data_IF_721141931204
#
_entry.id   IF_721141931204
#
_cell.length_a   1.000
_cell.length_b   1.000
_cell.length_c   1.000
_cell.angle_alpha   90.00
_cell.angle_beta   90.00
_cell.angle_gamma   90.00
#
_symmetry.space_group_name_H-M   'P 1'
#
loop_
_entity.id
_entity.type
_entity.pdbx_description
1 polymer ?
#
# COMPACT_ATOMS: atom_id res chain seq x y z
N UNK A 1 -0.86 -19.40 51.55
CA UNK A 1 -0.92 -18.43 50.91
C UNK A 1 0.77 -18.30 50.01
N UNK A 2 0.37 -18.06 48.72
CA UNK A 2 1.18 -17.86 47.86
C UNK A 2 1.16 -16.61 46.59
N UNK A 3 0.98 -16.11 46.73
CA UNK A 3 1.35 -14.35 45.98
C UNK A 3 2.03 -14.41 44.57
N UNK A 4 0.99 -14.57 43.28
CA UNK A 4 2.00 -14.83 42.40
C UNK A 4 1.69 -13.45 41.47
N UNK A 5 3.24 -12.78 41.30
CA UNK A 5 3.65 -11.82 41.04
C UNK A 5 3.51 -11.81 39.60
N UNK A 6 2.17 -10.83 38.96
CA UNK A 6 1.55 -10.56 37.62
C UNK A 6 3.27 -9.59 37.18
N UNK A 7 4.08 -10.25 36.28
CA UNK A 7 4.40 -9.27 35.56
C UNK A 7 3.93 -8.55 34.35
N UNK A 8 4.10 -7.01 34.45
CA UNK A 8 3.11 -6.38 33.44
C UNK A 8 4.66 -6.37 32.53
N UNK A 9 4.50 -6.79 31.36
CA UNK A 9 5.71 -6.67 30.58
C UNK A 9 5.49 -5.48 29.41
N UNK A 10 5.73 -3.75 29.81
CA UNK A 10 5.65 -2.77 29.58
C UNK A 10 6.68 -2.81 28.13
N UNK A 11 6.16 -3.09 27.20
CA UNK A 11 6.89 -3.06 25.59
C UNK A 11 6.79 -1.59 25.40
N UNK A 12 8.20 -0.88 25.69
CA UNK A 12 8.51 0.47 25.14
C UNK A 12 8.84 0.33 23.67
N UNK A 13 8.30 0.72 22.91
CA UNK A 13 8.79 1.21 21.76
C UNK A 13 8.74 2.60 21.63
N UNK A 14 10.23 2.40 21.96
CA UNK A 14 11.07 3.56 21.73
C UNK A 14 10.89 4.19 20.33
N UNK A 15 10.75 5.37 20.12
CA UNK A 15 10.31 5.99 18.68
C UNK A 15 11.47 7.05 19.02
N UNK A 16 12.27 6.68 17.88
CA UNK A 16 13.36 7.69 17.27
C UNK A 16 12.54 8.63 16.39
N UNK A 17 12.55 10.05 16.85
CA UNK A 17 12.47 10.83 16.02
C UNK A 17 13.79 11.29 15.07
N UNK A 18 14.08 10.82 14.03
CA UNK A 18 15.04 11.52 12.63
C UNK A 18 14.12 12.95 12.14
N UNK A 19 15.08 13.60 11.91
CA UNK A 19 14.44 14.77 11.23
C UNK A 19 14.13 14.32 9.50
N UNK A 20 12.81 14.54 9.15
CA UNK A 20 12.48 14.40 7.82
C UNK A 20 13.19 15.09 6.94
N UNK A 21 14.11 14.34 6.09
CA UNK A 21 14.30 15.34 4.85
C UNK A 21 13.75 14.04 3.49
N UNK A 22 13.09 14.01 3.24
CA UNK A 22 11.95 12.99 2.14
C UNK A 22 11.45 13.76 1.05
N UNK A 23 12.30 14.98 0.13
CA UNK A 23 11.73 15.49 -1.29
C UNK A 23 11.89 13.99 -2.27
N UNK A 24 10.49 13.68 -2.72
CA UNK A 24 10.75 12.84 -3.74
C UNK A 24 10.44 10.93 -3.74
N UNK A 25 10.69 10.86 -2.48
CA UNK A 25 10.18 9.09 -2.42
C UNK A 25 9.02 9.14 -1.80
N UNK A 26 8.25 9.97 -1.59
CA UNK A 26 6.55 9.84 -0.95
C UNK A 26 5.77 9.50 -2.11
N UNK A 27 6.37 9.20 -3.41
CA UNK A 27 5.13 8.08 -4.71
C UNK A 27 5.34 6.81 -4.02
N UNK A 28 6.28 6.01 -3.38
CA UNK A 28 6.14 4.99 -2.24
C UNK A 28 4.78 4.77 -1.55
N UNK A 29 4.14 5.74 -1.24
CA UNK A 29 3.44 5.61 -0.02
C UNK A 29 2.03 5.90 -0.83
N UNK A 30 2.02 6.21 -2.26
CA UNK A 30 0.74 6.39 -2.26
C UNK A 30 -0.05 5.02 -2.83
N UNK A 31 -1.22 4.75 -3.00
CA UNK A 31 -1.72 3.46 -2.88
C UNK A 31 -2.19 3.28 -4.32
N UNK A 32 -1.75 2.17 -5.22
CA UNK A 32 -1.97 1.81 -6.41
C UNK A 32 -2.73 0.61 -6.65
N UNK A 33 -3.88 0.53 -5.85
CA UNK A 33 -5.33 -0.51 -5.97
C UNK A 33 -6.01 0.08 -5.35
N UNK A 34 -7.19 0.06 -6.04
CA UNK A 34 -8.71 0.86 -5.86
C UNK A 34 -8.83 0.24 -4.46
N UNK A 35 -8.41 -1.34 -4.19
CA UNK A 35 -8.82 -1.78 -3.03
C UNK A 35 -8.14 -1.26 -1.46
N UNK A 36 -6.85 -0.81 -1.76
CA UNK A 36 -5.78 -0.23 -0.72
C UNK A 36 -6.32 1.06 -0.61
N UNK A 37 -6.69 1.74 -1.53
CA UNK A 37 -7.77 3.36 -1.22
C UNK A 37 -8.90 3.39 -0.59
N UNK A 38 -9.76 2.71 -0.98
CA UNK A 38 -11.17 2.54 -0.45
C UNK A 38 -11.19 1.47 1.02
N UNK A 39 -10.10 1.13 1.27
CA UNK A 39 -10.02 0.83 2.79
C UNK A 39 -9.69 1.92 3.63
N UNK A 40 -9.12 3.31 3.02
CA UNK A 40 -7.78 3.95 3.71
C UNK A 40 -6.67 2.99 4.13
N UNK A 41 -6.04 2.11 3.01
CA UNK A 41 -5.11 1.54 3.51
C UNK A 41 -5.26 0.71 4.53
N UNK A 42 -6.18 0.27 4.94
CA UNK A 42 -6.24 -0.77 6.17
C UNK A 42 -6.38 -2.47 5.43
N UNK A 43 -5.09 -2.68 5.53
CA UNK A 43 -5.49 -3.95 4.40
C UNK A 43 -3.71 -4.81 4.86
N UNK A 44 -3.23 -4.07 5.90
CA UNK A 44 -1.92 -5.02 5.91
C UNK A 44 -1.79 -6.66 6.75
N UNK A 45 -2.63 -6.82 7.24
CA UNK A 45 -3.63 -8.78 7.56
C UNK A 45 -4.79 -8.88 6.50
N UNK A 46 -5.09 -8.14 5.52
CA UNK A 46 -6.01 -8.26 4.72
C UNK A 46 -5.68 -9.60 3.71
N UNK A 47 -5.60 -10.90 3.97
CA UNK A 47 -5.25 -12.05 3.43
C UNK A 47 -6.28 -12.34 1.90
N UNK A 48 -6.10 -12.60 0.97
CA UNK A 48 -6.79 -13.23 -0.01
C UNK A 48 -6.62 -12.33 -1.49
N UNK A 49 -5.60 -11.45 -1.56
CA UNK A 49 -5.59 -10.22 -2.60
C UNK A 49 -3.99 -10.08 -3.21
N UNK A 50 -3.35 -10.51 -4.06
CA UNK A 50 -1.95 -10.67 -4.23
C UNK A 50 -1.50 -9.03 -4.09
N UNK A 51 -2.63 -8.40 -4.85
CA UNK A 51 -2.32 -6.58 -5.39
C UNK A 51 -2.03 -6.17 -4.53
N UNK A 52 -2.64 -6.32 -3.16
CA UNK A 52 -1.93 -5.78 -1.93
C UNK A 52 -0.62 -6.08 -1.75
N UNK A 53 0.29 -6.61 -2.02
CA UNK A 53 1.40 -7.27 -1.81
C UNK A 53 2.49 -5.80 -0.86
N UNK A 54 2.10 -4.74 -1.41
CA UNK A 54 2.91 -3.61 -1.31
C UNK A 54 3.02 -2.95 0.27
N UNK A 55 1.35 -3.71 1.33
CA UNK A 55 1.03 -2.99 2.19
C UNK A 55 1.32 -4.34 3.22
N UNK A 56 1.82 -5.52 2.77
CA UNK A 56 2.30 -6.54 3.40
C UNK A 56 2.84 -7.40 2.09
N UNK A 57 3.89 -7.80 2.29
CA UNK A 57 4.64 -8.83 0.87
C UNK A 57 4.06 -10.05 1.27
N UNK A 58 3.90 -10.62 2.60
CA UNK A 58 2.98 -12.06 2.61
C UNK A 58 1.71 -12.08 2.33
N UNK A 59 1.18 -10.92 1.59
CA UNK A 59 -0.52 -11.06 0.77
C UNK A 59 0.17 -10.90 -0.31
N UNK A 60 1.33 -11.04 -0.62
CA UNK A 60 1.35 -11.79 -2.29
C UNK A 60 1.10 -13.56 -2.53
N UNK A 61 1.01 -14.04 -1.28
CA UNK A 61 0.07 -15.54 -1.68
C UNK A 61 -1.05 -15.44 -1.75
N UNK A 62 -1.17 -16.48 -2.36
CA UNK A 62 -3.19 -16.62 -3.14
C UNK A 62 -3.28 -17.87 -2.45
N UNK A 63 -4.90 -17.75 -2.31
CA UNK A 63 -5.48 -18.36 -1.79
C UNK A 63 -5.63 -20.00 -2.89
N UNK A 64 -6.06 -19.43 -4.05
CA UNK A 64 -5.84 -20.67 -4.62
C UNK A 64 -4.90 -20.17 -5.57
N UNK A 65 -3.77 -21.02 -6.11
CA UNK A 65 -2.78 -21.02 -7.22
C UNK A 65 -3.46 -20.55 -8.33
N UNK A 66 -2.76 -19.23 -9.14
CA UNK A 66 -3.45 -18.74 -10.89
C UNK A 66 -2.44 -17.83 -10.84
N UNK A 67 -2.67 -18.06 -12.44
CA UNK A 67 -1.85 -16.68 -12.90
C UNK A 67 -2.77 -15.37 -12.74
N UNK A 68 -2.38 -14.56 -12.02
CA UNK A 68 -3.17 -13.39 -12.10
C UNK A 68 -2.11 -11.62 -11.90
N UNK A 69 -2.79 -11.14 -13.22
CA UNK A 69 -2.17 -9.56 -13.62
C UNK A 69 -3.26 -8.88 -13.60
N UNK A 70 -2.75 -7.79 -12.75
CA UNK A 70 -3.34 -6.24 -12.49
C UNK A 70 -3.10 -5.05 -13.53
N UNK A 71 -3.60 -4.04 -13.33
CA UNK A 71 -3.64 -3.13 -14.54
C UNK A 71 -4.15 -2.42 -13.55
N UNK A 72 -3.40 -0.60 -13.34
CA UNK A 72 -4.05 -0.12 -12.58
C UNK A 72 -3.51 1.05 -13.07
N UNK A 73 -4.92 1.92 -12.97
CA UNK A 73 -4.21 3.66 -13.04
C UNK A 73 -4.93 4.64 -12.18
N UNK A 74 -4.20 5.51 -11.77
CA UNK A 74 -4.08 6.45 -10.55
C UNK A 74 -4.25 7.87 -10.95
N UNK A 75 -5.28 8.61 -10.90
CA UNK A 75 -5.02 9.65 -10.76
C UNK A 75 -5.15 10.53 -9.38
N UNK A 76 -4.13 10.95 -8.80
CA UNK A 76 -3.70 11.10 -7.94
C UNK A 76 -3.92 12.82 -7.58
N UNK A 77 -3.27 13.48 -6.24
CA UNK A 77 -3.36 14.65 -6.21
C UNK A 77 -2.14 15.41 -6.93
N UNK A 78 -2.36 17.00 -7.17
CA UNK A 78 -1.55 17.52 -7.43
C UNK A 78 -1.54 17.53 -9.28
N UNK A 79 -2.15 16.45 -9.82
CA UNK A 79 -2.95 16.24 -11.09
C UNK A 79 -0.83 15.15 -11.53
N UNK A 80 -0.74 14.80 -10.89
CA UNK A 80 0.18 13.08 -10.66
C UNK A 80 -0.66 12.06 -11.30
N UNK A 81 -0.47 11.65 -11.67
CA UNK A 81 -0.68 10.23 -12.64
C UNK A 81 0.04 8.80 -12.26
N UNK A 82 -0.51 8.05 -11.91
CA UNK A 82 0.31 6.94 -12.10
C UNK A 82 -0.28 5.79 -12.67
N UNK A 83 0.32 4.91 -13.11
CA UNK A 83 -0.04 3.30 -13.70
C UNK A 83 1.08 2.49 -12.92
N UNK A 84 0.41 0.72 -12.70
CA UNK A 84 0.90 -0.13 -12.29
C UNK A 84 0.62 -1.25 -13.21
N UNK A 85 1.53 -2.37 -13.11
CA UNK A 85 1.31 -3.58 -13.84
C UNK A 85 1.76 -4.31 -12.52
N UNK A 86 0.92 -5.65 -12.59
CA UNK A 86 1.45 -6.60 -11.13
C UNK A 86 1.16 -8.43 -11.98
N UNK A 87 1.98 -8.72 -12.17
CA UNK A 87 1.82 -10.25 -12.10
C UNK A 87 2.36 -11.24 -11.51
N UNK A 88 0.89 -12.00 -10.56
CA UNK A 88 1.36 -12.94 -9.51
C UNK A 88 0.93 -14.27 -10.05
N UNK A 89 2.27 -15.22 -9.79
CA UNK A 89 1.64 -16.74 -10.07
C UNK A 89 2.66 -18.02 -9.11
N UNK A 90 2.18 -19.15 -8.50
CA UNK A 90 2.72 -20.17 -8.43
C UNK A 90 4.51 -19.89 -8.98
N UNK A 91 5.04 -20.24 -7.56
CA UNK A 91 6.46 -20.39 -8.23
C UNK A 91 7.15 -20.75 -6.83
N UNK A 92 7.85 -21.68 -7.09
CA UNK A 92 8.80 -22.70 -5.91
C UNK A 92 7.83 -23.08 -4.85
N UNK A 93 6.98 -23.27 -5.14
CA UNK A 93 6.23 -23.85 -3.92
C UNK A 93 5.93 -22.73 -2.74
N UNK A 94 5.73 -21.57 -3.14
CA UNK A 94 5.09 -19.91 -2.78
C UNK A 94 4.89 -19.42 -4.20
N UNK A 95 4.35 -18.24 -3.77
CA UNK A 95 3.88 -17.42 -5.06
C UNK A 95 4.82 -16.35 -5.16
N UNK A 96 5.34 -15.79 -6.69
CA UNK A 96 6.12 -14.69 -7.34
C UNK A 96 5.14 -13.84 -7.45
N UNK A 97 5.44 -12.34 -7.28
CA UNK A 97 4.88 -11.32 -7.43
C UNK A 97 5.86 -10.65 -8.63
N UNK A 98 4.96 -10.28 -9.83
CA UNK A 98 6.49 -9.05 -10.37
C UNK A 98 5.28 -8.17 -10.32
N UNK A 99 6.46 -6.49 -10.42
CA UNK A 99 5.44 -5.34 -10.16
C UNK A 99 6.28 -4.19 -11.13
N UNK A 100 5.54 -3.14 -11.47
CA UNK A 100 5.60 -2.06 -12.24
C UNK A 100 5.12 -1.08 -11.95
N UNK A 101 5.15 -0.23 -10.89
CA UNK A 101 4.60 1.11 -10.97
C UNK A 101 5.59 2.52 -10.99
N UNK A 102 4.55 3.54 -11.84
CA UNK A 102 5.17 4.66 -12.29
C UNK A 102 4.18 5.81 -11.31
N UNK A 103 4.65 7.04 -10.78
CA UNK A 103 3.60 8.36 -10.44
C UNK A 103 4.71 9.08 -11.49
N UNK A 104 4.22 10.59 -12.16
CA UNK A 104 4.27 11.61 -12.74
C UNK A 104 3.45 12.45 -12.59
N UNK A 105 4.66 13.82 -12.59
CA UNK A 105 3.34 15.08 -11.96
C UNK A 105 4.47 15.94 -13.59
N UNK A 106 3.54 16.52 -14.68
CA UNK A 106 3.63 17.46 -15.40
C UNK A 106 3.67 18.08 -15.03
N UNK A 107 4.22 19.30 -16.31
CA UNK A 107 3.95 20.69 -16.75
C UNK A 107 4.57 21.57 -15.19
N UNK A 108 5.41 20.74 -14.48
CA UNK A 108 5.86 22.22 -13.13
C UNK A 108 6.52 22.83 -14.07
N UNK A 109 5.97 23.83 -13.68
CA UNK A 109 7.00 25.34 -13.91
C UNK A 109 8.23 25.89 -13.18
N UNK A 110 9.19 26.09 -14.11
CA UNK A 110 10.85 26.69 -13.61
C UNK A 110 10.68 27.80 -13.45
N UNK A 111 10.26 28.65 -12.59
CA UNK A 111 10.58 29.77 -12.43
C UNK A 111 11.69 30.64 -11.72
N UNK A 112 12.29 31.85 -11.54
CA UNK A 112 13.01 32.52 -10.82
C UNK A 112 12.36 33.28 -9.24
N UNK A 113 13.13 33.49 -9.00
CA UNK A 113 13.03 34.15 -7.63
C UNK A 113 12.67 35.80 -7.80
N UNK A 114 12.94 36.14 -9.45
CA UNK A 114 11.55 37.08 -9.43
C UNK A 114 10.72 36.93 -10.26
N UNK A 115 9.47 37.79 -9.74
CA UNK A 115 8.23 37.79 -10.51
C UNK A 115 8.12 37.83 -12.38
N UNK A 116 8.05 36.83 -12.80
CA UNK A 116 7.66 37.34 -14.53
C UNK A 116 6.06 36.57 -14.77
N UNK A 117 5.51 36.93 -15.36
CA UNK A 117 4.48 36.49 -16.43
C UNK A 117 4.32 35.28 -16.80
N UNK A 118 5.59 34.68 -17.75
CA UNK A 118 5.94 33.57 -17.87
C UNK A 118 7.00 32.50 -17.38
N UNK A 119 6.97 31.39 -17.57
CA UNK A 119 7.97 30.64 -16.65
C UNK A 119 9.20 30.48 -17.61
N UNK A 120 10.14 30.18 -16.90
CA UNK A 120 11.24 29.77 -18.19
C UNK A 120 11.37 28.92 -18.47
N UNK A 121 10.43 27.88 -18.39
CA UNK A 121 10.17 26.30 -19.09
C UNK A 121 9.30 25.68 -18.06
N UNK A 122 8.83 24.30 -18.66
CA UNK A 122 8.28 23.51 -18.05
C UNK A 122 9.05 22.50 -17.87
N UNK A 123 9.14 21.15 -16.61
CA UNK A 123 9.68 20.01 -16.80
C UNK A 123 8.48 19.12 -16.02
N UNK A 124 9.10 18.08 -16.14
CA UNK A 124 8.67 16.44 -15.33
C UNK A 124 9.25 15.97 -14.50
N UNK A 125 7.69 15.59 -13.02
CA UNK A 125 9.45 14.47 -12.07
C UNK A 125 8.51 13.49 -12.06
N UNK A 126 9.17 12.32 -12.25
CA UNK A 126 8.38 10.94 -11.79
C UNK A 126 9.22 10.07 -11.12
N UNK A 127 8.36 9.06 -10.68
CA UNK A 127 8.91 8.43 -9.58
C UNK A 127 8.65 6.52 -10.10
N UNK A 128 9.46 5.79 -10.20
CA UNK A 128 9.55 4.34 -10.88
C UNK A 128 9.98 3.24 -10.23
N UNK A 129 9.25 2.36 -9.60
CA UNK A 129 9.67 1.23 -8.86
C UNK A 129 9.23 -0.27 -9.88
N UNK A 130 10.50 -0.61 -9.87
CA UNK A 130 10.41 -2.33 -10.31
C UNK A 130 10.21 -3.49 -9.13
N UNK A 131 9.37 -4.14 -9.02
CA UNK A 131 9.34 -5.28 -7.40
C UNK A 131 9.09 -6.45 -7.90
N UNK A 132 10.00 -7.22 -6.87
CA UNK A 132 9.90 -8.74 -7.02
C UNK A 132 9.78 -9.17 -5.59
N UNK A 133 8.18 -9.47 -5.51
CA UNK A 133 7.85 -10.20 -4.43
C UNK A 133 7.55 -11.50 -4.21
N UNK A 134 8.18 -12.07 -3.24
CA UNK A 134 7.89 -13.49 -3.39
C UNK A 134 7.39 -14.07 -1.32
N UNK A 135 6.26 -15.13 -1.20
CA UNK A 135 6.04 -15.25 -0.23
C UNK A 135 5.68 -16.52 -0.49
N UNK A 136 5.77 -17.30 1.30
CA UNK A 136 5.53 -18.81 1.02
C UNK A 136 4.58 -18.60 2.45
N UNK A 137 3.70 -20.58 2.80
CA UNK A 137 3.36 -20.17 3.73
C UNK A 137 2.05 -21.22 3.85
N UNK A 138 1.99 -21.08 5.62
CA UNK A 138 0.46 -22.34 5.37
C UNK A 138 -0.65 -21.62 6.06
N UNK A 139 -2.17 -22.20 6.46
CA UNK A 139 -2.88 -21.57 6.73
C UNK A 139 -3.20 -21.07 7.86
N UNK A 140 -2.09 -21.23 8.77
CA UNK A 140 -1.95 -20.38 10.07
C UNK A 140 -1.22 -19.53 10.15
N UNK A 141 0.29 -19.53 9.56
CA UNK A 141 1.71 -18.76 8.81
C UNK A 141 1.47 -18.22 8.23
N UNK A 142 1.82 -16.86 7.37
CA UNK A 142 2.33 -16.87 5.84
C UNK A 142 3.61 -15.63 6.10
N UNK A 143 4.71 -15.64 5.11
CA UNK A 143 5.54 -15.22 5.41
C UNK A 143 6.05 -14.47 3.56
N UNK A 144 6.65 -13.14 4.03
CA UNK A 144 6.90 -12.99 2.60
C UNK A 144 7.71 -11.50 2.90
N UNK A 145 8.51 -11.87 1.44
CA UNK A 145 9.75 -10.57 0.98
C UNK A 145 9.36 -9.40 -0.39
N UNK A 146 9.78 -8.60 -0.26
CA UNK A 146 10.10 -8.05 -1.74
C UNK A 146 11.14 -7.14 -1.60
N UNK A 147 11.86 -7.35 -2.68
CA UNK A 147 13.15 -6.41 -3.41
C UNK A 147 12.55 -5.38 -4.68
N UNK A 148 13.17 -4.02 -4.22
CA UNK A 148 12.61 -3.14 -5.02
C UNK A 148 13.60 -2.47 -5.43
N UNK A 149 13.21 -2.40 -6.86
CA UNK A 149 14.31 -1.36 -7.31
C UNK A 149 13.84 -0.03 -8.02
N UNK A 150 14.40 1.15 -7.59
CA UNK A 150 13.43 2.62 -7.05
C UNK A 150 14.64 3.68 -8.38
N UNK A 151 13.79 4.57 -9.22
CA UNK A 151 14.24 5.32 -10.00
C UNK A 151 13.21 6.66 -9.94
N UNK A 152 14.05 7.51 -9.74
CA UNK A 152 13.53 8.90 -9.29
C UNK A 152 14.24 9.88 -10.41
N UNK A 153 13.47 10.52 -11.02
CA UNK A 153 14.13 11.74 -12.35
C UNK A 153 13.17 12.85 -11.83
N UNK A 154 13.74 14.07 -11.72
CA UNK A 154 13.21 15.82 -12.01
C UNK A 154 14.35 16.59 -12.23
N UNK A 155 13.47 16.87 -13.52
CA UNK A 155 14.11 18.14 -14.18
C UNK A 155 15.21 17.71 -15.05
N UNK A 156 16.82 17.81 -14.68
CA UNK A 156 18.07 17.41 -15.30
C UNK A 156 18.72 16.20 -14.24
N UNK A 157 17.76 15.99 -13.36
CA UNK A 157 18.25 14.88 -12.12
C UNK A 157 17.73 13.71 -12.12
N UNK A 158 18.98 12.47 -12.01
CA UNK A 158 18.17 11.64 -11.88
C UNK A 158 18.47 10.47 -10.59
N UNK A 159 17.91 9.90 -9.70
CA UNK A 159 18.72 9.15 -8.55
C UNK A 159 17.84 7.40 -8.67
N UNK A 160 18.55 6.48 -8.57
CA UNK A 160 18.37 5.39 -8.53
C UNK A 160 18.71 5.01 -6.68
N UNK A 161 17.98 3.43 -6.57
CA UNK A 161 18.08 3.06 -5.39
C UNK A 161 17.61 1.57 -5.11
N UNK A 162 17.77 0.81 -4.10
CA UNK A 162 17.16 -0.02 -4.00
C UNK A 162 16.20 -0.24 -2.22
N UNK A 163 15.17 -1.16 -2.37
CA UNK A 163 14.27 -1.27 -1.03
C UNK A 163 14.06 -2.45 -0.86
N UNK A 164 13.89 -2.90 0.42
CA UNK A 164 13.21 -4.30 0.68
C UNK A 164 11.93 -4.38 1.70
N UNK A 165 10.85 -5.19 1.41
CA UNK A 165 10.20 -5.33 2.01
C UNK A 165 10.19 -6.66 3.10
N UNK A 166 9.71 -6.84 4.08
CA UNK A 166 9.40 -7.69 4.75
C UNK A 166 7.98 -7.82 5.57
N UNK A 167 7.24 -8.81 5.46
CA UNK A 167 5.72 -9.40 6.55
C UNK A 167 5.20 -10.63 6.73
N UNK A 168 4.55 -10.34 7.58
CA UNK A 168 4.10 -11.65 7.99
C UNK A 168 2.80 -11.86 8.15
N UNK A 169 1.51 -12.54 8.00
CA UNK A 169 0.11 -12.46 8.75
C UNK A 169 0.05 -14.14 9.47
N UNK A 170 -0.54 -13.93 10.40
CA UNK A 170 -0.96 -15.26 11.11
C UNK A 170 -2.32 -15.28 11.36
N UNK A 171 -3.00 -16.55 10.55
CA UNK A 171 -4.63 -16.89 10.91
C UNK A 171 -4.61 -17.43 12.06
N UNK A 172 -6.03 -17.20 12.88
CA UNK A 172 -6.34 -17.44 14.08
C UNK A 172 -7.72 -17.38 14.16
N UNK A 173 -8.34 -17.77 15.29
CA UNK A 173 -9.93 -18.30 15.41
C UNK A 173 -10.14 -18.87 13.77
N UNK A 174 -9.63 -19.92 13.41
CA UNK A 174 -10.34 -20.91 12.25
C UNK A 174 -10.17 -19.85 11.15
N UNK A 175 -9.34 -18.58 11.08
CA UNK A 175 -9.32 -18.00 9.91
C UNK A 175 -10.30 -16.81 10.02
N UNK A 176 -10.95 -16.61 11.00
CA UNK A 176 -11.63 -15.44 11.13
C UNK A 176 -11.16 -14.58 11.44
N UNK A 177 -9.92 -14.42 12.39
CA UNK A 177 -9.31 -13.42 12.56
C UNK A 177 -7.87 -13.20 12.49
N UNK A 178 -6.99 -12.73 11.50
CA UNK A 178 -6.17 -12.69 10.88
C UNK A 178 -5.37 -11.58 11.57
N UNK A 179 -4.18 -11.76 11.65
CA UNK A 179 -2.91 -10.80 12.11
C UNK A 179 -1.64 -10.11 11.36
N UNK A 180 -1.34 -9.30 10.91
CA UNK A 180 -0.22 -9.33 10.09
C UNK A 180 0.69 -7.80 10.80
N UNK A 181 1.76 -8.20 10.16
CA UNK A 181 3.26 -7.16 10.25
C UNK A 181 3.88 -6.98 8.91
N UNK A 182 3.90 -5.69 9.10
CA UNK A 182 5.12 -5.40 7.81
C UNK A 182 6.39 -4.68 8.66
N UNK A 183 7.43 -4.25 7.59
CA UNK A 183 8.51 -3.25 7.80
C UNK A 183 8.61 -2.96 6.13
N UNK A 184 8.54 -1.78 5.63
CA UNK A 184 8.35 -1.70 4.24
C UNK A 184 9.30 -0.03 4.15
N UNK A 185 9.81 -0.80 2.31
CA UNK A 185 10.80 0.81 2.11
C UNK A 185 11.96 0.93 2.87
N UNK A 186 12.43 -0.14 3.42
CA UNK A 186 13.90 -0.31 3.66
C UNK A 186 14.98 -0.23 3.22
N UNK A 187 16.06 0.56 3.34
CA UNK A 187 16.63 0.67 2.00
C UNK A 187 17.56 2.27 1.94
N UNK A 188 18.15 2.25 0.56
CA UNK A 188 19.00 3.35 0.57
C UNK A 188 18.35 4.26 -1.17
N UNK A 189 18.69 5.33 -0.94
CA UNK A 189 18.87 5.83 -2.48
C UNK A 189 20.13 6.31 -2.84
N UNK A 190 20.89 6.70 -3.97
CA UNK A 190 22.26 7.30 -4.56
C UNK A 190 21.77 8.51 -4.42
N UNK A 191 22.39 9.45 -4.34
CA UNK A 191 23.04 11.06 -4.57
C UNK A 191 21.86 11.79 -5.37
N UNK A 192 21.07 12.52 -5.50
CA UNK A 192 20.00 13.11 -6.47
C UNK A 192 21.04 14.56 -6.15
N UNK A 193 22.07 14.97 -7.17
CA UNK A 193 23.07 15.51 -7.08
C UNK A 193 23.84 15.63 -5.95
N UNK A 194 23.72 16.31 -4.72
CA UNK A 194 24.62 16.44 -3.62
C UNK A 194 23.71 15.79 -2.48
N UNK A 195 22.39 15.61 -2.57
CA UNK A 195 21.86 14.28 -0.81
C UNK A 195 20.74 13.43 -1.87
N UNK A 196 21.25 12.44 -0.99
CA UNK A 196 20.43 11.02 -1.40
C UNK A 196 18.91 11.38 -0.49
N UNK A 197 17.97 11.00 -1.12
CA UNK A 197 17.15 11.13 -0.77
C UNK A 197 16.63 9.86 0.19
N UNK A 198 15.91 10.35 1.29
CA UNK A 198 15.75 9.02 2.44
C UNK A 198 14.45 8.44 1.89
N UNK A 199 14.62 6.94 2.21
CA UNK A 199 13.22 6.27 1.89
C UNK A 199 12.00 6.53 2.81
N UNK A 200 10.64 5.97 3.03
CA UNK A 200 9.97 6.09 3.75
C UNK A 200 9.83 5.24 4.65
N UNK A 201 10.79 4.60 5.14
CA UNK A 201 10.47 3.35 6.04
C UNK A 201 8.85 3.42 6.70
N UNK A 202 8.13 1.96 7.40
CA UNK A 202 7.39 1.85 7.29
C UNK A 202 6.84 0.56 8.18
N UNK A 203 6.47 1.20 8.98
CA UNK A 203 6.27 -0.17 10.37
C UNK A 203 4.51 -0.02 10.03
N UNK A 204 4.33 -1.04 10.13
CA UNK A 204 2.76 -1.71 10.38
C UNK A 204 2.38 -2.98 11.15
N UNK A 205 1.35 -2.43 11.57
CA UNK A 205 0.49 -3.71 12.25
C UNK A 205 -0.84 -3.50 12.05
N UNK A 206 -1.68 -4.79 11.69
CA UNK A 206 -2.85 -4.88 11.63
C UNK A 206 -3.66 -5.83 11.84
N UNK A 207 -4.81 -5.69 11.89
CA UNK A 207 -6.52 -6.89 12.26
C UNK A 207 -7.20 -6.63 11.13
N UNK A 208 -7.55 -8.37 10.98
CA UNK A 208 -8.78 -8.47 10.25
C UNK A 208 -10.02 -9.17 10.98
N UNK A 209 -10.65 -8.89 10.63
CA UNK A 209 -11.99 -9.65 11.43
C UNK A 209 -13.13 -10.05 10.25
N UNK A 210 -13.18 -11.58 10.09
CA UNK A 210 -14.48 -11.67 9.53
C UNK A 210 -15.90 -12.95 9.78
N UNK A 211 -16.54 -11.95 10.18
CA UNK A 211 -17.65 -12.33 10.91
C UNK A 211 -18.54 -13.68 10.22
N UNK A 212 -19.49 -14.51 10.61
CA UNK A 212 -19.51 -15.15 10.18
C UNK A 212 -21.06 -14.74 9.89
N UNK A 213 -21.69 -15.07 8.93
CA UNK A 213 -22.66 -14.54 8.72
C UNK A 213 -23.54 -15.90 8.03
N UNK A 214 -24.74 -16.19 8.94
CA UNK A 214 -25.10 -17.69 9.02
C UNK A 214 -25.98 -17.88 7.70
N UNK A 215 -26.13 -18.01 6.69
CA UNK A 215 -27.54 -18.67 5.36
C UNK A 215 -26.78 -16.59 3.87
N UNK A 216 -25.92 -16.64 4.30
CA UNK A 216 -26.08 -15.16 3.80
C UNK A 216 -24.61 -15.45 2.57
N UNK A 217 -25.78 -14.95 1.40
CA UNK A 217 -24.27 -14.47 0.48
C UNK A 217 -23.70 -13.37 0.48
N UNK A 218 -23.26 -12.93 1.45
CA UNK A 218 -23.11 -11.79 1.90
C UNK A 218 -21.71 -12.11 2.47
N UNK A 219 -20.68 -11.61 2.49
CA UNK A 219 -18.84 -11.43 2.91
C UNK A 219 -18.76 -10.36 3.47
N UNK A 220 -18.62 -10.33 4.42
CA UNK A 220 -18.10 -8.95 5.44
C UNK A 220 -17.35 -9.07 6.15
N UNK A 221 -15.99 -7.94 5.73
CA UNK A 221 -15.09 -8.12 6.78
C UNK A 221 -14.82 -6.46 7.46
N UNK A 222 -14.02 -6.65 8.26
CA UNK A 222 -13.39 -5.31 9.27
C UNK A 222 -12.39 -5.22 9.23
N UNK A 223 -11.15 -4.18 9.25
CA UNK A 223 -9.83 -4.09 9.37
C UNK A 223 -9.68 -2.84 9.92
N UNK A 224 -8.39 -3.18 11.18
CA UNK A 224 -7.66 -2.25 11.59
C UNK A 224 -6.14 -2.25 10.92
N UNK A 225 -5.45 -1.27 11.11
CA UNK A 225 -3.94 -1.26 10.91
C UNK A 225 -3.82 0.10 11.77
N UNK A 226 -2.66 -0.02 12.32
CA UNK A 226 -1.68 0.93 12.89
C UNK A 226 -0.27 1.01 11.95
N UNK A 227 0.12 2.33 12.26
CA UNK A 227 1.04 2.35 10.77
C UNK A 227 2.39 3.38 11.57
N UNK A 228 3.70 3.27 11.45
CA UNK A 228 4.24 4.14 11.96
C UNK A 228 5.39 4.80 10.80
N UNK A 229 5.26 6.10 10.38
CA UNK A 229 6.82 5.86 8.97
C UNK A 229 7.51 7.57 9.00
N UNK A 230 8.57 7.13 8.57
CA UNK A 230 9.55 8.22 8.90
C UNK A 230 9.13 9.31 7.81
N UNK A 231 7.88 9.26 7.11
CA UNK A 231 7.55 10.04 6.44
C UNK A 231 6.41 10.92 6.34
N UNK A 232 5.64 10.58 7.33
CA UNK A 232 4.21 10.97 7.75
C UNK A 232 3.79 10.55 9.52
N UNK A 233 4.72 10.10 10.13
CA UNK A 233 4.09 9.80 11.54
C UNK A 233 3.19 8.82 11.73
N UNK A 234 2.74 8.81 12.91
CA UNK A 234 1.62 7.24 13.20
C UNK A 234 0.14 8.29 12.59
N UNK A 235 -0.15 6.98 11.99
CA UNK A 235 -1.79 6.58 11.26
C UNK A 235 -2.00 5.28 11.65
N UNK A 236 -3.41 5.72 11.89
CA UNK A 236 -4.39 4.91 12.10
C UNK A 236 -5.41 4.75 11.17
N UNK A 237 -5.56 3.45 10.76
CA UNK A 237 -6.70 3.09 8.91
C UNK A 237 -7.86 2.03 9.78
N UNK A 238 -8.75 2.33 9.39
CA UNK A 238 -9.86 1.67 9.57
C UNK A 238 -11.05 1.47 8.61
N UNK A 239 -10.99 0.23 8.05
CA UNK A 239 -11.33 -0.15 6.18
C UNK A 239 -12.75 -1.39 6.85
N UNK A 240 -13.39 -1.63 6.06
CA UNK A 240 -14.49 -2.41 6.09
C UNK A 240 -15.16 -2.94 4.72
N UNK A 241 -15.47 -4.30 4.30
CA UNK A 241 -15.88 -4.37 2.96
C UNK A 241 -16.97 -5.28 3.20
N UNK A 242 -18.38 -5.35 2.20
CA UNK A 242 -18.95 -6.12 2.27
C UNK A 242 -19.20 -6.58 1.01
N UNK A 243 -19.10 -8.17 0.65
CA UNK A 243 -19.31 -8.50 -0.61
C UNK A 243 -20.83 -9.01 -1.05
N UNK A 244 -21.60 -8.86 -2.34
CA UNK A 244 -23.13 -9.29 -2.33
C UNK A 244 -22.43 -9.76 -3.57
N UNK A 245 -22.71 -11.00 -4.14
CA UNK A 245 -22.30 -12.23 -5.59
C UNK A 245 -21.13 -11.18 -5.86
N UNK A 246 -21.68 -10.78 -6.90
CA UNK A 246 -20.28 -10.42 -8.14
C UNK A 246 -19.57 -8.90 -7.54
N UNK A 247 -20.35 -8.27 -6.69
CA UNK A 247 -19.98 -6.88 -6.52
C UNK A 247 -19.38 -6.84 -4.75
N UNK A 248 -18.22 -5.94 -4.66
CA UNK A 248 -17.88 -5.91 -3.33
C UNK A 248 -17.99 -4.33 -2.67
N UNK A 249 -18.28 -3.58 -2.23
CA UNK A 249 -18.33 -2.56 -1.66
C UNK A 249 -17.44 -2.28 -0.76
N UNK A 250 -16.24 -1.68 -0.73
CA UNK A 250 -15.48 -0.85 0.36
C UNK A 250 -15.26 0.53 0.99
N UNK A 251 -15.36 0.77 2.22
CA UNK A 251 -15.18 2.03 2.73
C UNK A 251 -14.13 1.93 3.84
N UNK A 252 -13.39 3.04 4.08
CA UNK A 252 -12.50 3.43 4.94
C UNK A 252 -12.32 4.55 5.57
N UNK A 253 -11.55 4.84 6.73
CA UNK A 253 -11.11 5.88 7.08
C UNK A 253 -9.82 6.44 7.47
N UNK A 254 -9.05 7.16 6.98
CA UNK A 254 -7.41 7.18 7.28
C UNK A 254 -7.00 8.43 8.52
N UNK A 255 -6.61 8.08 9.59
CA UNK A 255 -6.37 9.33 10.77
C UNK A 255 -4.82 8.91 10.97
N UNK A 256 -4.74 10.32 10.28
CA UNK A 256 -2.77 10.88 10.75
C UNK A 256 -3.49 12.24 11.57
N UNK A 257 -1.98 12.53 11.80
CA UNK A 257 -1.88 13.85 13.03
C UNK A 257 -1.97 15.17 12.18
N UNK A 258 -2.06 15.43 10.83
CA UNK A 258 -2.62 16.30 10.58
C UNK A 258 -3.53 16.26 9.18
N UNK A 259 -4.16 15.43 8.90
CA UNK A 259 -4.84 14.80 8.00
C UNK A 259 -5.84 13.52 7.99
N UNK A 260 -7.20 13.67 8.05
CA UNK A 260 -8.15 12.63 8.25
C UNK A 260 -8.60 12.33 6.72
N UNK A 261 -8.79 11.08 6.02
CA UNK A 261 -9.49 10.95 5.40
C UNK A 261 -10.73 9.88 4.86
N UNK A 262 -11.56 9.99 4.00
CA UNK A 262 -12.43 9.17 3.85
C UNK A 262 -12.68 8.47 2.57
N UNK A 263 -12.51 7.29 2.49
CA UNK A 263 -12.62 7.00 1.04
C UNK A 263 -13.72 5.74 1.04
N UNK A 264 -13.98 5.38 -0.32
CA UNK A 264 -15.12 4.30 -0.89
C UNK A 264 -14.63 3.83 -2.11
N UNK A 265 -15.10 3.07 -2.40
CA UNK A 265 -14.86 2.13 -3.70
C UNK A 265 -16.07 1.07 -3.77
N UNK A 266 -15.92 -0.11 -5.11
CA UNK A 266 -17.07 -0.46 -5.79
C UNK A 266 -15.58 -1.63 -6.60
N UNK A 267 -16.05 -3.13 -6.40
CA UNK A 267 -15.16 -3.92 -7.05
C UNK A 267 -16.49 -4.80 -7.84
N UNK A 268 -16.59 -4.96 -8.89
CA UNK A 268 -17.13 -6.19 -9.86
C UNK A 268 -16.44 -7.40 -9.98
N UNK A 269 -16.51 -8.21 -9.87
CA UNK A 269 -16.11 -9.60 -10.47
C UNK A 269 -16.86 -10.48 -11.49
N UNK A 270 -16.25 -10.24 -12.80
CA UNK A 270 -17.46 -11.79 -13.42
C UNK A 270 -16.39 -12.56 -14.11
N UNK A 271 -16.39 -13.43 -13.50
CA UNK A 271 -15.64 -15.01 -14.10
C UNK A 271 -13.95 -14.72 -13.76
N UNK A 272 -13.27 -14.68 -14.49
CA UNK A 272 -12.20 -14.28 -14.95
C UNK A 272 -11.41 -12.75 -14.99
N UNK A 273 -12.63 -11.77 -15.09
CA UNK A 273 -12.36 -10.48 -15.15
C UNK A 273 -12.80 -9.51 -13.85
N UNK A 274 -11.59 -9.02 -12.93
CA UNK A 274 -12.19 -8.32 -12.19
C UNK A 274 -12.06 -6.58 -12.20
N UNK A 275 -13.04 -5.52 -12.41
CA UNK A 275 -13.09 -4.16 -12.33
C UNK A 275 -13.21 -3.79 -11.16
N UNK A 276 -11.84 -2.80 -10.43
CA UNK A 276 -12.24 -2.24 -9.41
C UNK A 276 -11.96 -0.35 -9.52
N UNK A 277 -12.79 0.22 -8.73
CA UNK A 277 -12.42 1.94 -8.78
C UNK A 277 -12.79 1.89 -7.26
N UNK A 278 -12.02 3.04 -7.11
CA UNK A 278 -11.94 3.68 -5.63
C UNK A 278 -11.64 5.25 -5.86
N UNK A 279 -12.37 5.85 -4.57
CA UNK A 279 -11.62 7.36 -4.43
C UNK A 279 -11.49 7.42 -2.70
N UNK A 280 -10.81 8.43 -2.47
CA UNK A 280 -10.17 8.92 -1.24
C UNK A 280 -11.04 10.23 -1.09
N UNK A 281 -11.35 11.17 -0.12
CA UNK A 281 -11.79 12.49 0.18
C UNK A 281 -10.95 13.02 1.90
N UNK A 282 -9.95 13.84 1.36
CA UNK A 282 -9.25 14.42 2.20
C UNK A 282 -9.69 15.54 3.15
N UNK A 283 -9.80 15.60 4.31
CA UNK A 283 -9.65 16.75 4.83
C UNK A 283 -8.75 18.26 4.12
N UNK A 284 -9.23 19.23 4.55
CA UNK A 284 -8.47 20.63 4.09
C UNK A 284 -8.45 21.03 2.26
N UNK A 285 -9.21 20.44 1.44
CA UNK A 285 -10.16 20.54 0.33
C UNK A 285 -8.57 20.09 -0.84
N UNK A 286 -7.82 18.82 -0.56
CA UNK A 286 -6.41 18.52 -1.16
C UNK A 286 -6.42 18.10 -2.72
N UNK A 287 -8.36 17.70 -2.89
CA UNK A 287 -8.41 17.42 -4.26
C UNK A 287 -8.89 15.63 -3.71
N UNK A 288 -9.64 15.14 -4.90
CA UNK A 288 -10.07 13.82 -4.95
C UNK A 288 -9.19 12.81 -5.50
N UNK A 289 -8.67 12.18 -4.91
CA UNK A 289 -7.83 10.49 -5.89
C UNK A 289 -8.68 9.73 -6.16
N UNK A 290 -8.64 9.51 -7.55
CA UNK A 290 -9.32 8.33 -7.81
C UNK A 290 -8.71 7.01 -8.77
N UNK A 291 -8.46 5.97 -8.04
CA UNK A 291 -7.84 4.76 -9.04
C UNK A 291 -8.89 3.59 -9.71
N UNK A 292 -8.54 2.89 -10.62
CA UNK A 292 -9.29 2.25 -11.31
C UNK A 292 -8.11 1.28 -11.45
N UNK A 293 -8.64 -0.43 -11.44
CA UNK A 293 -8.07 -1.64 -11.97
C UNK A 293 -8.86 -2.43 -12.16
N UNK A 294 -8.24 -3.25 -13.36
CA UNK A 294 -8.46 -4.13 -14.17
C UNK A 294 -7.52 -5.76 -13.65
N UNK A 295 -8.24 -6.73 -13.46
CA UNK A 295 -7.62 -7.64 -12.95
C UNK A 295 -7.96 -9.12 -13.93
N UNK A 296 -6.71 -9.48 -14.22
CA UNK A 296 -7.24 -10.94 -15.17
C UNK A 296 -6.99 -12.22 -14.24
N UNK A 297 -7.76 -13.25 -14.06
CA UNK A 297 -7.11 -14.13 -13.69
C UNK A 297 -7.26 -15.56 -14.33
N UNK A 298 -5.92 -15.86 -14.87
CA UNK A 298 -5.71 -17.27 -15.95
C UNK A 298 -5.82 -18.06 -15.03
N UNK A 299 -6.37 -19.34 -15.82
CA UNK A 299 -6.43 -20.74 -15.35
C UNK A 299 -4.82 -21.33 -15.36
#
# INVERSE_FOLDING_TARGET
MKTVFLRQAVISVALFTMPLYGIGTSFLNVPFTPRQLALGGAGTALWGDPSLFRLNPALVIQKVPATEVFFGYNAWLADARGHSVVAVQPFMGGTLGLGLRSLTISDLELRTARPTDDPLSSFTTSGTAVEAAWGKGNDKIRLGGTLRWLQMESYIYASSGVAFDVGAIASLLDGRLTAGASLRNSGQMLAFKEMAPSLPTTASVGLVFKPILNGSLISTIAALTVESSDAYGSVIRIGGETGVKDFTLTGGVRIGEEVTSYAGGVTFRARVISVGYGFEVASHGLGIPHLLQVQLTLP
#
